data_IF_590130023376
#
_entry.id   IF_590130023376
#
_cell.length_a   1.000
_cell.length_b   1.000
_cell.length_c   1.000
_cell.angle_alpha   90.00
_cell.angle_beta   90.00
_cell.angle_gamma   90.00
#
_symmetry.space_group_name_H-M   'P 1'
#
loop_
_entity.id
_entity.type
_entity.pdbx_description
1 polymer ?
#
# COMPACT_ATOMS: atom_id res chain seq x y z
N UNK A 1 -47.37 74.14 -17.42
CA UNK A 1 -46.26 73.44 -18.61
C UNK A 1 -45.89 72.85 -18.15
N UNK A 2 -45.69 71.68 -18.85
CA UNK A 2 -45.17 70.50 -18.30
C UNK A 2 -44.12 70.44 -19.40
N UNK A 3 -42.76 70.44 -19.10
CA UNK A 3 -41.56 69.48 -19.90
C UNK A 3 -41.27 68.31 -19.72
N UNK A 4 -41.51 67.63 -21.08
CA UNK A 4 -40.73 66.24 -21.36
C UNK A 4 -39.90 65.99 -21.36
N UNK A 5 -38.72 65.82 -20.68
CA UNK A 5 -37.48 65.64 -21.28
C UNK A 5 -37.74 64.02 -22.15
N UNK A 6 -36.78 63.89 -23.56
CA UNK A 6 -36.70 62.97 -24.72
C UNK A 6 -35.30 62.43 -23.45
N UNK A 7 -35.34 61.44 -22.99
CA UNK A 7 -34.28 60.78 -22.52
C UNK A 7 -33.49 59.83 -23.62
N UNK A 8 -32.79 60.38 -23.95
CA UNK A 8 -31.87 59.48 -25.12
C UNK A 8 -30.73 58.37 -24.54
N UNK A 9 -31.76 57.01 -24.53
CA UNK A 9 -30.83 55.45 -24.47
C UNK A 9 -29.75 55.71 -25.19
N UNK A 10 -28.50 55.64 -24.48
CA UNK A 10 -27.26 55.21 -24.98
C UNK A 10 -26.64 53.91 -24.97
N UNK A 11 -27.43 53.36 -26.31
CA UNK A 11 -27.00 51.77 -26.58
C UNK A 11 -25.90 51.36 -26.25
N UNK A 12 -25.18 50.91 -24.96
CA UNK A 12 -23.81 50.16 -24.92
C UNK A 12 -23.98 49.15 -25.99
N UNK A 13 -22.68 49.31 -27.06
CA UNK A 13 -23.06 48.24 -28.09
C UNK A 13 -22.45 47.16 -27.24
N UNK A 14 -23.23 45.79 -26.53
CA UNK A 14 -22.48 44.65 -25.97
C UNK A 14 -21.77 43.71 -27.36
N UNK A 15 -20.47 43.94 -27.42
CA UNK A 15 -20.03 43.26 -28.32
C UNK A 15 -19.79 41.81 -27.61
N UNK A 16 -20.47 40.96 -28.94
CA UNK A 16 -20.80 39.42 -28.94
C UNK A 16 -19.63 38.41 -29.48
N UNK A 17 -19.17 37.54 -28.34
CA UNK A 17 -18.13 36.65 -28.43
C UNK A 17 -18.08 36.37 -29.65
N UNK A 18 -17.04 36.56 -30.99
CA UNK A 18 -17.23 36.19 -32.22
C UNK A 18 -17.23 33.97 -32.07
N UNK A 19 -17.60 33.93 -33.13
CA UNK A 19 -17.78 32.36 -33.03
C UNK A 19 -15.79 31.62 -32.89
N UNK A 20 -15.03 32.40 -33.50
CA UNK A 20 -13.83 31.81 -33.79
C UNK A 20 -12.78 31.60 -32.16
N UNK A 21 -13.59 33.03 -31.27
CA UNK A 21 -12.94 33.22 -29.68
C UNK A 21 -13.03 31.96 -29.04
N UNK A 22 -14.22 31.71 -29.25
CA UNK A 22 -15.09 29.94 -28.57
C UNK A 22 -14.59 28.93 -29.34
N UNK A 23 -14.26 28.81 -30.70
CA UNK A 23 -13.66 27.74 -31.34
C UNK A 23 -12.46 27.25 -30.88
N UNK A 24 -11.57 28.34 -30.74
CA UNK A 24 -10.02 28.12 -29.86
C UNK A 24 -10.10 27.43 -28.68
N UNK A 25 -10.76 28.40 -27.93
CA UNK A 25 -10.79 27.96 -26.43
C UNK A 25 -11.71 26.65 -26.39
N UNK A 26 -12.28 26.14 -26.79
CA UNK A 26 -13.06 24.59 -27.26
C UNK A 26 -11.64 23.79 -27.48
N UNK A 27 -10.95 24.05 -28.20
CA UNK A 27 -9.70 23.48 -28.41
C UNK A 27 -9.03 23.21 -27.38
N UNK A 28 -8.54 24.22 -27.06
CA UNK A 28 -7.16 24.31 -26.28
C UNK A 28 -8.42 23.57 -25.12
N UNK A 29 -9.09 23.54 -24.82
CA UNK A 29 -10.00 22.98 -23.28
C UNK A 29 -9.75 20.96 -23.63
N UNK A 30 -10.09 21.10 -25.10
CA UNK A 30 -9.88 19.49 -25.61
C UNK A 30 -8.94 18.92 -24.92
N UNK A 31 -7.58 19.35 -25.99
CA UNK A 31 -6.52 18.63 -25.45
C UNK A 31 -6.03 18.81 -23.94
N UNK A 32 -6.17 20.46 -23.40
CA UNK A 32 -5.74 19.86 -21.78
C UNK A 32 -6.31 19.05 -20.92
N UNK A 33 -8.08 18.88 -21.73
CA UNK A 33 -8.79 17.63 -20.53
C UNK A 33 -8.33 16.59 -21.11
N UNK A 34 -7.33 16.11 -22.69
CA UNK A 34 -7.23 14.79 -23.02
C UNK A 34 -6.02 14.72 -22.25
N UNK A 35 -4.99 15.22 -22.35
CA UNK A 35 -4.02 15.30 -22.17
C UNK A 35 -3.64 15.10 -20.49
N UNK A 36 -4.34 15.69 -19.34
CA UNK A 36 -4.74 15.27 -18.03
C UNK A 36 -5.01 13.91 -17.59
N UNK A 37 -6.22 13.39 -17.98
CA UNK A 37 -6.48 12.19 -18.44
C UNK A 37 -5.70 11.02 -18.49
N UNK A 38 -4.92 11.05 -19.31
CA UNK A 38 -3.57 10.56 -19.85
C UNK A 38 -2.49 10.45 -18.43
N UNK A 39 -2.45 11.94 -18.16
CA UNK A 39 -1.24 12.09 -17.05
C UNK A 39 -1.56 11.13 -15.76
N UNK A 40 -3.04 11.44 -15.44
CA UNK A 40 -3.35 10.78 -13.92
C UNK A 40 -3.38 9.25 -14.19
N UNK A 41 -3.82 8.45 -15.21
CA UNK A 41 -3.60 7.18 -15.08
C UNK A 41 -2.00 6.98 -15.38
N UNK A 42 -1.38 7.64 -15.86
CA UNK A 42 0.37 7.64 -16.01
C UNK A 42 1.25 7.36 -14.69
N UNK A 43 0.42 8.70 -14.08
CA UNK A 43 1.37 8.64 -12.32
C UNK A 43 0.25 7.63 -11.61
N UNK A 44 -1.16 6.71 -11.44
CA UNK A 44 -1.22 5.94 -10.79
C UNK A 44 -0.71 4.79 -11.19
N UNK A 45 -0.38 4.17 -12.54
CA UNK A 45 0.75 3.45 -13.27
C UNK A 45 2.10 3.11 -12.29
N UNK A 46 2.19 4.92 -12.09
CA UNK A 46 4.15 4.51 -12.11
C UNK A 46 4.08 4.32 -10.23
N UNK A 47 2.93 5.03 -9.37
CA UNK A 47 2.85 4.63 -8.10
C UNK A 47 2.74 3.34 -8.29
N UNK A 48 1.65 2.08 -8.46
CA UNK A 48 1.48 0.90 -8.79
C UNK A 48 3.36 0.20 -8.83
N UNK A 49 3.75 0.95 -9.54
CA UNK A 49 5.16 -0.01 -9.79
C UNK A 49 6.05 0.35 -8.88
N UNK A 50 5.90 1.34 -8.50
CA UNK A 50 6.62 1.94 -7.05
C UNK A 50 6.33 1.03 -5.72
N UNK A 51 5.30 1.12 -5.48
CA UNK A 51 4.42 -0.18 -4.64
C UNK A 51 5.37 -1.35 -4.80
N UNK A 52 5.10 -2.33 -6.05
CA UNK A 52 5.74 -3.13 -6.27
C UNK A 52 7.32 -3.56 -6.16
N UNK A 53 7.83 -2.38 -6.48
CA UNK A 53 9.52 -2.08 -6.25
C UNK A 53 9.98 -2.52 -4.74
N UNK A 54 8.77 -1.35 -3.74
CA UNK A 54 9.06 -1.18 -2.81
C UNK A 54 8.64 -2.64 -1.76
N UNK A 55 7.84 -3.57 -1.45
CA UNK A 55 7.57 -4.40 -1.74
C UNK A 55 8.51 -5.51 -1.56
N UNK A 56 9.71 -5.60 -3.28
CA UNK A 56 10.61 -6.45 -3.65
C UNK A 56 11.42 -5.82 -2.34
N UNK A 57 11.83 -4.26 -2.64
CA UNK A 57 13.12 -4.02 -1.70
C UNK A 57 12.98 -4.64 -0.21
N UNK A 58 12.02 -4.64 0.38
CA UNK A 58 11.68 -5.00 1.65
C UNK A 58 12.37 -6.60 1.80
N UNK A 59 11.22 -7.44 0.69
CA UNK A 59 11.90 -8.77 0.67
C UNK A 59 13.79 -8.72 0.54
N UNK A 60 14.20 -8.20 -0.10
CA UNK A 60 15.82 -8.32 -0.23
C UNK A 60 16.24 -8.12 0.64
N UNK A 61 15.92 -6.59 1.36
CA UNK A 61 16.67 -6.30 2.92
C UNK A 61 16.26 -7.36 3.99
N UNK A 62 15.25 -8.23 4.38
CA UNK A 62 14.75 -8.56 4.95
C UNK A 62 16.06 -10.33 4.74
N UNK A 63 16.20 -10.71 3.55
CA UNK A 63 17.29 -11.66 3.54
C UNK A 63 18.83 -11.08 3.22
N UNK A 64 19.08 -9.45 3.02
CA UNK A 64 20.10 -9.22 3.38
C UNK A 64 20.42 -9.50 5.17
N UNK A 65 19.49 -9.42 5.62
CA UNK A 65 19.69 -9.43 7.35
C UNK A 65 19.64 -11.20 7.80
N UNK A 66 19.05 -11.84 6.80
CA UNK A 66 19.24 -13.40 7.37
C UNK A 66 20.69 -13.88 6.91
N UNK A 67 21.13 -13.23 5.62
CA UNK A 67 22.42 -13.62 5.44
C UNK A 67 23.73 -13.19 6.56
N UNK A 68 23.57 -12.30 7.15
CA UNK A 68 24.37 -11.47 8.24
C UNK A 68 23.98 -12.40 9.63
N UNK A 69 22.44 -12.52 9.90
CA UNK A 69 22.70 -12.61 11.21
C UNK A 69 22.08 -14.52 11.32
N UNK A 70 21.99 -15.03 10.35
CA UNK A 70 21.10 -16.54 10.27
C UNK A 70 19.52 -16.46 10.27
N UNK A 71 19.05 -15.19 10.81
CA UNK A 71 17.90 -15.38 11.27
C UNK A 71 16.75 -14.47 10.54
N UNK A 72 15.46 -14.23 10.09
CA UNK A 72 14.80 -13.48 9.34
C UNK A 72 14.83 -12.18 10.61
N UNK A 73 14.40 -11.08 10.28
CA UNK A 73 14.78 -10.01 11.65
C UNK A 73 12.83 -9.99 11.84
N UNK A 74 13.16 -10.01 13.22
CA UNK A 74 11.57 -9.94 14.18
C UNK A 74 11.55 -11.48 14.15
N UNK A 75 12.37 -12.32 13.87
CA UNK A 75 12.77 -14.36 14.29
C UNK A 75 13.53 -13.95 15.28
N UNK A 76 13.41 -13.79 16.40
CA UNK A 76 13.87 -13.47 18.13
C UNK A 76 14.18 -15.03 18.95
N UNK A 77 13.23 -16.01 18.33
CA UNK A 77 13.62 -17.01 18.78
C UNK A 77 14.58 -17.85 17.88
N UNK A 78 14.80 -17.42 16.83
CA UNK A 78 15.43 -18.32 15.77
C UNK A 78 15.19 -19.26 14.91
N UNK A 79 13.66 -19.38 15.06
CA UNK A 79 12.83 -20.89 14.49
C UNK A 79 12.70 -21.10 12.98
N UNK A 80 13.13 -19.25 12.34
CA UNK A 80 12.60 -18.93 10.91
C UNK A 80 11.49 -18.95 10.92
N UNK A 81 10.93 -18.38 11.45
CA UNK A 81 9.74 -17.74 11.75
C UNK A 81 9.30 -16.14 12.50
N UNK A 82 9.19 -15.32 11.45
CA UNK A 82 9.06 -14.10 12.43
C UNK A 82 7.87 -13.85 13.69
N UNK A 83 8.31 -13.62 14.83
CA UNK A 83 7.41 -14.09 16.38
C UNK A 83 5.84 -12.49 15.86
N UNK A 84 6.30 -12.00 15.55
CA UNK A 84 4.60 -10.80 15.02
C UNK A 84 3.64 -11.91 14.06
N UNK A 85 2.16 -11.76 14.73
CA UNK A 85 1.22 -12.90 14.35
C UNK A 85 0.54 -11.19 13.64
N UNK A 86 0.34 -11.23 12.41
CA UNK A 86 -0.29 -10.77 12.02
C UNK A 86 -1.80 -10.35 11.55
N UNK A 87 -2.30 -9.49 11.46
CA UNK A 87 -4.21 -9.27 11.84
C UNK A 87 -4.94 -8.19 10.74
N UNK A 88 -5.89 -8.31 10.88
CA UNK A 88 -6.86 -7.65 10.07
C UNK A 88 -6.72 -6.17 9.97
N UNK A 89 -6.78 -5.77 10.75
CA UNK A 89 -6.33 -4.24 11.72
C UNK A 89 -5.34 -4.11 11.52
N UNK A 90 -4.81 -3.03 10.89
CA UNK A 90 -3.21 -2.57 11.54
C UNK A 90 -3.13 -2.71 12.94
N UNK A 91 -2.15 -3.07 13.09
CA UNK A 91 -1.29 -2.90 14.73
C UNK A 91 -1.18 -1.17 15.10
N UNK A 92 -1.78 -0.74 15.90
CA UNK A 92 -1.74 0.62 16.83
C UNK A 92 0.06 1.03 16.55
N UNK A 93 0.59 0.27 16.97
CA UNK A 93 1.80 0.59 17.06
C UNK A 93 3.17 0.26 16.71
N UNK A 94 3.24 1.24 15.91
CA UNK A 94 4.38 1.60 14.91
C UNK A 94 5.00 2.60 15.65
N UNK A 95 5.69 2.61 16.58
CA UNK A 95 6.00 3.85 17.62
C UNK A 95 7.09 4.58 16.79
N UNK A 96 6.73 6.31 16.91
CA UNK A 96 7.44 6.92 15.86
C UNK A 96 9.15 7.29 16.73
N UNK A 97 8.89 6.62 18.49
CA UNK A 97 9.95 7.37 19.34
C UNK A 97 10.78 5.51 19.54
N UNK A 98 12.46 5.95 19.12
CA UNK A 98 13.35 4.72 20.22
C UNK A 98 13.80 3.32 19.65
N UNK A 99 14.26 2.84 19.22
CA UNK A 99 14.77 1.83 19.44
C UNK A 99 14.68 0.67 20.37
N UNK A 100 13.29 0.53 20.36
CA UNK A 100 12.86 -0.23 21.58
C UNK A 100 12.23 -1.89 21.08
N UNK A 101 11.84 -2.68 21.22
CA UNK A 101 11.28 -3.67 20.70
C UNK A 101 12.16 -4.24 19.51
N UNK A 102 13.50 -4.99 19.95
CA UNK A 102 14.16 -5.83 18.68
C UNK A 102 14.64 -6.94 19.72
N UNK A 103 14.67 -7.81 18.74
CA UNK A 103 15.19 -9.18 19.33
C UNK A 103 16.29 -9.63 20.13
N UNK A 104 17.04 -8.57 20.16
CA UNK A 104 18.19 -8.57 20.68
C UNK A 104 17.91 -7.83 22.40
N UNK A 105 17.08 -7.14 22.67
CA UNK A 105 16.91 -6.74 23.50
C UNK A 105 15.39 -7.61 24.34
N UNK A 106 14.50 -8.04 23.75
CA UNK A 106 13.26 -8.46 23.93
C UNK A 106 14.05 -10.62 24.64
N UNK A 107 14.97 -10.92 24.10
CA UNK A 107 15.48 -11.95 24.99
C UNK A 107 14.35 -12.83 24.95
N UNK A 108 13.14 -12.85 24.37
CA UNK A 108 12.13 -13.76 25.12
C UNK A 108 12.36 -15.56 24.30
N UNK A 109 12.47 -16.34 25.39
CA UNK A 109 12.69 -17.74 24.89
C UNK A 109 11.02 -17.96 24.96
N UNK A 110 10.07 -17.09 25.05
CA UNK A 110 8.76 -17.19 24.91
C UNK A 110 7.86 -16.43 24.04
N UNK A 111 7.27 -16.94 23.17
CA UNK A 111 6.97 -15.60 21.67
C UNK A 111 6.09 -14.89 22.48
N UNK A 112 5.96 -13.37 23.15
CA UNK A 112 5.66 -12.59 23.65
C UNK A 112 5.12 -11.60 22.90
N UNK A 113 4.73 -11.72 21.53
CA UNK A 113 4.09 -10.95 20.41
C UNK A 113 5.48 -10.20 20.01
N UNK A 114 6.36 -10.18 19.60
CA UNK A 114 7.29 -9.75 18.57
C UNK A 114 6.39 -8.22 18.44
N UNK A 115 6.62 -7.23 18.55
CA UNK A 115 5.57 -5.91 18.18
C UNK A 115 5.67 -5.96 16.85
N UNK A 116 4.84 -5.35 15.83
CA UNK A 116 4.80 -4.98 15.01
C UNK A 116 6.00 -4.03 14.40
N UNK A 117 7.17 -3.80 15.16
CA UNK A 117 7.99 -2.78 14.94
C UNK A 117 9.60 -3.69 15.02
N UNK A 118 9.18 -5.39 15.51
CA UNK A 118 10.44 -6.06 15.61
C UNK A 118 11.28 -6.03 14.23
N UNK A 119 10.33 -5.94 13.11
CA UNK A 119 11.20 -6.36 11.66
C UNK A 119 12.29 -5.10 11.70
N UNK A 120 11.72 -4.18 11.41
CA UNK A 120 11.97 -2.73 11.06
C UNK A 120 12.98 -1.95 12.36
N UNK A 121 13.16 -2.31 13.60
CA UNK A 121 13.53 -2.38 14.17
C UNK A 121 14.97 -2.92 14.40
N UNK A 122 15.27 -4.60 13.74
CA UNK A 122 16.20 -5.03 13.24
C UNK A 122 16.70 -4.46 12.58
N UNK A 123 16.17 -4.33 11.30
CA UNK A 123 17.31 -3.84 10.53
C UNK A 123 17.52 -2.55 10.41
N UNK A 124 16.90 -1.39 11.78
CA UNK A 124 17.59 -0.42 11.71
C UNK A 124 19.33 -0.75 12.63
N UNK A 125 18.81 -1.17 13.88
CA UNK A 125 19.95 -1.70 14.49
C UNK A 125 20.91 -2.43 13.50
N UNK A 126 20.83 -2.79 12.43
CA UNK A 126 22.04 -3.78 11.91
C UNK A 126 22.44 -2.87 10.67
N UNK A 127 22.09 -1.30 10.78
CA UNK A 127 22.35 -0.69 9.77
C UNK A 127 21.72 -1.17 8.15
N UNK A 128 20.67 -2.02 7.89
CA UNK A 128 20.72 -2.40 7.14
C UNK A 128 19.96 -1.31 5.93
N UNK A 129 18.71 -0.41 6.69
CA UNK A 129 18.47 0.46 6.74
C UNK A 129 18.82 2.27 7.63
N UNK A 130 18.23 3.17 7.05
CA UNK A 130 19.08 4.50 7.90
C UNK A 130 18.41 4.16 9.38
N UNK A 131 19.69 4.46 10.32
CA UNK A 131 19.06 3.96 11.90
C UNK A 131 18.20 5.62 12.49
N UNK A 132 18.11 6.60 11.32
CA UNK A 132 17.49 7.78 11.91
C UNK A 132 16.04 7.91 11.04
N UNK A 133 15.57 7.25 10.55
CA UNK A 133 14.43 6.77 10.09
C UNK A 133 12.92 6.43 11.41
N UNK A 134 12.26 6.49 11.79
CA UNK A 134 11.31 5.99 12.11
C UNK A 134 10.39 4.41 11.56
N UNK A 135 10.17 3.49 12.46
CA UNK A 135 9.71 2.60 11.66
C UNK A 135 8.62 2.51 11.05
N UNK A 136 7.61 3.62 11.60
CA UNK A 136 6.36 3.98 10.64
C UNK A 136 6.87 4.79 8.99
N UNK A 137 7.71 5.56 9.28
CA UNK A 137 8.14 5.55 7.64
C UNK A 137 8.46 5.06 6.98
N UNK A 138 9.34 3.53 7.38
CA UNK A 138 9.74 2.63 6.71
C UNK A 138 8.69 1.48 6.57
N UNK A 139 7.64 1.44 7.29
CA UNK A 139 6.41 0.83 7.00
C UNK A 139 5.28 1.70 5.86
N UNK A 140 5.65 2.69 5.72
CA UNK A 140 4.49 3.48 4.69
C UNK A 140 4.71 3.28 3.49
N UNK A 141 3.72 3.02 3.03
CA UNK A 141 3.77 2.86 1.36
C UNK A 141 2.76 3.70 0.53
N UNK A 142 3.01 3.85 -0.58
CA UNK A 142 2.80 4.65 -1.51
C UNK A 142 1.22 5.02 -1.56
N UNK A 143 0.46 4.01 -1.22
CA UNK A 143 -1.15 4.64 -0.18
C UNK A 143 -1.26 5.16 1.00
N UNK A 144 -0.35 5.72 1.65
CA UNK A 144 -1.09 6.10 2.99
C UNK A 144 -1.36 5.02 3.93
N UNK A 145 -1.13 3.96 3.64
CA UNK A 145 -0.67 2.90 4.77
C UNK A 145 0.28 2.12 5.08
N UNK A 146 0.40 1.14 5.77
CA UNK A 146 1.79 0.63 6.09
C UNK A 146 2.04 -0.75 5.64
N UNK A 147 3.14 -1.41 5.62
CA UNK A 147 3.34 -2.91 5.39
C UNK A 147 4.25 -3.60 6.34
N UNK A 148 3.40 -4.35 6.95
CA UNK A 148 3.68 -5.33 8.46
C UNK A 148 4.21 -6.70 7.83
N UNK A 149 5.39 -7.16 8.62
CA UNK A 149 5.86 -8.51 8.20
C UNK A 149 5.67 -9.55 9.61
N UNK A 150 5.38 -10.44 9.63
CA UNK A 150 5.19 -11.42 10.51
C UNK A 150 4.66 -12.61 9.75
N UNK A 151 4.24 -13.69 10.30
CA UNK A 151 3.57 -15.23 10.27
C UNK A 151 1.89 -15.10 10.33
N UNK A 152 1.50 -16.16 9.55
CA UNK A 152 0.45 -16.35 9.74
C UNK A 152 -0.19 -17.82 9.54
N UNK A 153 -0.72 -18.53 9.84
CA UNK A 153 -1.27 -19.65 9.77
C UNK A 153 -2.74 -19.89 8.62
N UNK A 154 -2.87 -20.94 8.04
CA UNK A 154 -3.47 -20.77 6.57
C UNK A 154 -5.01 -21.97 7.19
N UNK A 155 -6.21 -21.94 7.28
CA UNK A 155 -7.21 -22.54 8.03
C UNK A 155 -6.39 -23.12 9.14
N UNK A 156 -6.71 -24.66 9.65
CA UNK A 156 -6.48 -25.08 11.03
C UNK A 156 -5.12 -25.74 10.68
N UNK A 157 -4.16 -25.66 9.88
CA UNK A 157 -2.74 -26.19 9.57
C UNK A 157 -1.80 -25.50 11.02
N UNK A 158 -1.00 -26.36 11.38
CA UNK A 158 0.18 -25.87 11.77
C UNK A 158 1.29 -25.21 11.39
N UNK A 159 0.68 -25.37 10.37
CA UNK A 159 2.46 -24.77 9.57
C UNK A 159 2.19 -23.38 9.39
N UNK A 160 3.30 -22.20 10.45
CA UNK A 160 3.36 -20.89 10.14
C UNK A 160 4.14 -20.48 8.51
N UNK A 161 3.85 -19.18 8.09
CA UNK A 161 3.96 -18.72 7.15
C UNK A 161 4.77 -17.86 7.43
N UNK A 162 5.70 -17.00 6.78
CA UNK A 162 6.57 -16.13 7.13
C UNK A 162 5.67 -15.08 5.37
N UNK A 163 4.77 -13.79 6.03
CA UNK A 163 4.24 -13.05 4.91
C UNK A 163 4.36 -11.41 5.54
N UNK A 164 4.25 -10.85 4.32
CA UNK A 164 3.98 -9.41 4.33
C UNK A 164 2.61 -9.03 3.83
N UNK A 165 1.67 -8.13 4.79
CA UNK A 165 0.39 -7.61 4.56
C UNK A 165 0.81 -6.02 4.26
N UNK A 166 0.36 -6.05 3.29
CA UNK A 166 -0.48 -4.73 2.23
C UNK A 166 -1.82 -4.41 2.79
N UNK A 167 -1.64 -2.99 4.22
CA UNK A 167 -2.98 -2.56 3.69
C UNK A 167 -3.50 -1.62 3.19
N UNK A 168 -4.57 -1.59 3.04
CA UNK A 168 -5.12 -0.34 2.35
C UNK A 168 -4.65 0.12 0.76
N UNK A 169 -4.02 -1.07 0.18
CA UNK A 169 -4.37 -0.96 -1.25
C UNK A 169 -5.12 -0.88 -2.24
N UNK A 170 -5.41 -0.32 -3.57
CA UNK A 170 -6.55 -0.96 -4.44
C UNK A 170 -6.40 -1.96 -5.15
N UNK A 171 -7.88 -2.34 -5.62
CA UNK A 171 -7.65 -3.84 -6.03
C UNK A 171 -6.99 -4.35 -6.95
N UNK A 172 -7.29 -3.02 -7.82
CA UNK A 172 -6.41 -2.90 -9.13
C UNK A 172 -5.14 -2.94 -9.20
N UNK A 173 -4.28 -2.55 -8.06
CA UNK A 173 -2.92 -2.67 -7.69
C UNK A 173 -2.02 -4.00 -7.41
N UNK A 174 -2.96 -4.76 -6.68
CA UNK A 174 -2.79 -6.15 -5.87
C UNK A 174 -3.00 -7.00 -6.93
N UNK A 175 -4.17 -6.87 -8.04
CA UNK A 175 -4.08 -7.88 -8.99
C UNK A 175 -3.08 -7.59 -10.22
N UNK A 176 -2.26 -6.36 -10.16
CA UNK A 176 -0.92 -6.02 -11.08
C UNK A 176 0.18 -6.85 -10.35
N UNK A 177 0.20 -6.92 -8.99
CA UNK A 177 1.40 -7.18 -8.12
C UNK A 177 1.03 -8.97 -8.07
N UNK A 178 0.29 -9.53 -8.20
CA UNK A 178 -0.53 -10.63 -8.52
C UNK A 178 -0.25 -11.76 -9.77
N UNK A 179 -0.32 -10.74 -10.88
CA UNK A 179 0.04 -11.08 -12.02
C UNK A 179 1.11 -10.78 -12.43
N UNK A 180 2.24 -10.12 -11.42
CA UNK A 180 3.53 -9.77 -12.06
C UNK A 180 4.57 -10.48 -11.51
N UNK A 181 4.02 -11.34 -10.99
CA UNK A 181 4.81 -12.70 -10.02
C UNK A 181 4.40 -14.34 -10.90
N UNK A 182 3.30 -14.76 -10.91
CA UNK A 182 2.88 -15.82 -11.58
C UNK A 182 1.90 -15.85 -12.65
N UNK A 183 1.20 -14.48 -13.46
CA UNK A 183 0.57 -14.14 -14.75
C UNK A 183 -0.91 -14.92 -14.51
N UNK A 184 -1.35 -15.43 -13.19
CA UNK A 184 -2.85 -15.82 -12.84
C UNK A 184 -3.13 -14.53 -12.28
N UNK A 185 -4.53 -14.38 -12.36
CA UNK A 185 -5.75 -13.29 -11.29
C UNK A 185 -6.19 -14.16 -10.72
N UNK A 186 -5.88 -14.72 -9.93
CA UNK A 186 -6.69 -15.96 -8.77
C UNK A 186 -6.58 -15.05 -7.27
N UNK A 187 -7.60 -14.44 -6.65
CA UNK A 187 -7.12 -13.86 -5.26
C UNK A 187 -6.87 -14.78 -3.88
N UNK A 188 -7.17 -16.41 -4.44
CA UNK A 188 -7.13 -17.20 -3.08
C UNK A 188 -5.77 -18.25 -3.54
N UNK A 189 -5.14 -17.86 -4.78
CA UNK A 189 -3.96 -18.90 -5.10
C UNK A 189 -2.54 -18.22 -5.06
N UNK A 190 -1.92 -18.87 -5.01
CA UNK A 190 -0.28 -18.47 -5.44
C UNK A 190 0.38 -17.98 -4.35
N UNK A 191 1.38 -16.76 -4.59
CA UNK A 191 2.14 -16.02 -3.33
C UNK A 191 1.32 -14.46 -2.99
N UNK A 192 0.59 -14.28 -3.89
CA UNK A 192 0.15 -13.02 -3.58
C UNK A 192 -1.89 -13.51 -3.52
N UNK A 193 -1.73 -12.78 -2.31
CA UNK A 193 -3.75 -13.44 -1.70
C UNK A 193 -4.14 -12.56 -1.63
N UNK A 194 -5.67 -11.89 -1.44
CA UNK A 194 -6.70 -10.65 -0.50
C UNK A 194 -7.00 -11.81 0.24
N UNK A 195 -7.20 -10.71 1.11
CA UNK A 195 -6.98 -11.19 2.63
C UNK A 195 -8.75 -11.05 3.19
N UNK A 196 -9.37 -11.86 3.56
CA UNK A 196 -10.81 -11.50 4.18
C UNK A 196 -10.77 -11.25 5.76
N UNK A 197 -10.03 -12.30 6.13
CA UNK A 197 -10.19 -11.93 7.74
C UNK A 197 -8.63 -12.67 8.15
N UNK A 198 -8.05 -12.15 9.26
CA UNK A 198 -6.80 -12.73 10.13
C UNK A 198 -7.66 -12.84 11.33
N UNK A 199 -7.90 -13.62 12.01
CA UNK A 199 -8.20 -13.90 13.28
C UNK A 199 -7.12 -14.99 14.11
N UNK A 200 -6.80 -14.45 15.41
CA UNK A 200 -5.73 -14.84 15.98
C UNK A 200 -4.51 -15.57 15.17
N UNK A 201 -4.07 -15.32 14.16
CA UNK A 201 -3.36 -15.37 13.44
C UNK A 201 -3.48 -16.70 12.04
N UNK A 202 -4.53 -17.31 12.26
CA UNK A 202 -5.18 -17.79 11.01
C UNK A 202 -5.95 -16.38 10.38
N UNK A 203 -5.31 -16.80 8.82
CA UNK A 203 -6.06 -15.91 7.96
C UNK A 203 -6.80 -17.03 6.66
N UNK A 204 -8.34 -16.45 6.21
CA UNK A 204 -8.71 -16.36 5.08
C UNK A 204 -8.84 -15.57 4.32
N UNK A 205 -9.12 -15.95 2.42
CA UNK A 205 -8.79 -15.43 1.56
C UNK A 205 -9.79 -15.41 1.12
N UNK A 206 -10.19 -13.80 0.05
CA UNK A 206 -11.47 -13.93 -0.66
C UNK A 206 -10.81 -14.65 -1.25
N UNK A 207 -12.14 -15.02 -2.20
CA UNK A 207 -12.31 -15.90 -3.72
C UNK A 207 -11.95 -14.61 -4.76
N UNK A 208 -12.56 -13.44 -4.72
CA UNK A 208 -12.45 -12.20 -5.94
C UNK A 208 -11.91 -11.04 -5.19
N UNK A 209 -11.35 -10.65 -5.80
CA UNK A 209 -10.14 -9.68 -5.98
C UNK A 209 -11.33 -8.63 -5.67
N UNK A 210 -12.33 -8.12 -6.26
CA UNK A 210 -13.81 -7.33 -6.20
C UNK A 210 -14.63 -7.96 -5.88
N UNK A 211 -15.69 -7.85 -4.81
CA UNK A 211 -16.65 -8.37 -4.21
C UNK A 211 -17.68 -7.90 -5.06
N UNK A 212 -19.09 -8.00 -4.47
CA UNK A 212 -20.25 -7.37 -5.05
C UNK A 212 -20.65 -6.29 -4.51
N UNK A 213 -20.64 -5.19 -5.36
CA UNK A 213 -20.72 -3.86 -4.73
C UNK A 213 -18.76 -2.96 -4.53
N UNK A 214 -18.05 -3.76 -4.75
CA UNK A 214 -16.86 -2.91 -4.46
C UNK A 214 -16.34 -2.51 -6.04
N UNK A 215 -15.34 -1.85 -6.27
CA UNK A 215 -14.93 -1.47 -7.33
C UNK A 215 -13.01 -1.62 -7.37
N UNK A 216 -12.42 -1.32 -8.21
CA UNK A 216 -11.12 -1.54 -8.80
C UNK A 216 -10.35 -0.82 -7.80
N UNK A 217 -10.97 0.05 -7.21
CA UNK A 217 -10.26 1.11 -6.55
C UNK A 217 -10.70 0.93 -5.17
N UNK A 218 -11.18 0.07 -4.70
CA UNK A 218 -11.82 -0.27 -3.51
C UNK A 218 -10.44 -0.37 -2.99
N UNK A 219 -10.12 0.05 -1.62
CA UNK A 219 -8.84 -0.07 -0.54
C UNK A 219 -9.30 -1.56 0.01
N UNK A 220 -7.98 -2.69 -0.41
CA UNK A 220 -8.12 -4.10 0.01
C UNK A 220 -6.56 -4.42 1.24
N UNK A 221 -6.77 -5.44 1.45
CA UNK A 221 -5.85 -5.97 2.64
C UNK A 221 -5.13 -7.01 1.34
N UNK A 222 -3.79 -7.51 1.30
CA UNK A 222 -3.07 -8.20 0.52
C UNK A 222 -2.05 -8.68 1.16
N UNK A 223 -1.89 -9.99 1.34
CA UNK A 223 -0.85 -10.96 1.97
C UNK A 223 0.32 -11.46 0.81
N UNK A 224 1.32 -11.47 1.30
CA UNK A 224 2.45 -11.68 0.51
C UNK A 224 3.20 -12.42 0.91
N UNK A 225 3.19 -14.05 0.28
CA UNK A 225 3.86 -14.91 0.90
C UNK A 225 5.48 -15.19 -0.12
N UNK A 226 6.38 -14.51 1.09
CA UNK A 226 7.48 -14.35 0.61
C UNK A 226 8.90 -15.62 0.58
N UNK A 227 8.80 -16.40 1.92
CA UNK A 227 9.29 -17.28 2.09
C UNK A 227 8.66 -18.74 1.47
N UNK A 228 8.03 -19.67 2.26
CA UNK A 228 7.23 -20.49 1.94
C UNK A 228 5.97 -20.51 1.20
N UNK A 229 5.44 -21.13 0.13
CA UNK A 229 4.37 -21.15 -0.50
C UNK A 229 3.40 -21.61 0.50
N UNK A 230 2.26 -21.28 0.26
CA UNK A 230 1.30 -21.68 1.18
C UNK A 230 0.28 -22.81 -0.40
#
# INVERSE_FOLDING_TARGET
MIIIYNCKESSKMKKGFTLIEIAIVLVIIGIITGAVLKGQALIDNAKAKRFQSDVRGYEALGWTYYDRKANFPGDCNKDGVIDYVLATTKGTFLDEATVANDCETLNETTPTAGGVDTFFSDLRKTQIVSPSQTNVSLATHQYSDTLNFGHVTIGASPVKYNAVIAYGVPAWVAKMKDTSIDGSEVSNEGRVRRVATITDGVVTFETDWVKSGETDNTNINVIYFFDKQP
#
